data_IF_413371613272
#
_entry.id   IF_413371613272
#
_cell.length_a   1.000
_cell.length_b   1.000
_cell.length_c   1.000
_cell.angle_alpha   90.00
_cell.angle_beta   90.00
_cell.angle_gamma   90.00
#
_symmetry.space_group_name_H-M   'P 1'
#
loop_
_entity.id
_entity.type
_entity.pdbx_description
1 polymer ?
#
# COMPACT_ATOMS: atom_id res chain seq x y z
N UNK A 1 16.66 13.92 6.10
CA UNK A 1 16.59 13.07 6.58
C UNK A 1 16.66 12.22 8.18
N UNK A 2 18.02 12.30 8.78
CA UNK A 2 18.17 12.26 9.84
C UNK A 2 17.59 12.81 11.18
N UNK A 3 16.73 14.20 11.20
CA UNK A 3 16.04 14.38 11.83
C UNK A 3 14.72 13.88 11.66
N UNK A 4 14.19 13.68 10.72
CA UNK A 4 12.56 12.83 10.76
C UNK A 4 12.84 11.52 10.47
N UNK A 5 13.87 10.80 10.60
CA UNK A 5 14.03 9.17 10.92
C UNK A 5 14.18 9.08 12.26
N UNK A 6 14.90 10.21 12.84
CA UNK A 6 15.06 9.82 14.48
C UNK A 6 13.51 10.04 15.20
N UNK A 7 12.82 11.01 14.75
CA UNK A 7 10.96 11.04 14.99
C UNK A 7 10.59 10.49 15.01
N UNK A 8 10.52 9.46 13.67
CA UNK A 8 9.85 8.33 12.72
C UNK A 8 8.76 8.46 12.09
N UNK A 9 8.02 7.66 11.46
CA UNK A 9 7.17 8.21 10.70
C UNK A 9 7.59 8.72 9.04
N UNK A 10 8.92 8.67 8.37
CA UNK A 10 9.93 8.59 7.35
C UNK A 10 10.47 7.63 7.32
N UNK A 11 10.83 7.49 5.80
CA UNK A 11 11.77 6.11 5.25
C UNK A 11 12.55 7.01 3.96
N UNK A 12 13.64 6.74 4.20
CA UNK A 12 14.52 7.34 3.17
C UNK A 12 14.62 6.59 2.15
N UNK A 13 14.57 7.79 0.69
CA UNK A 13 14.20 6.58 -0.71
C UNK A 13 15.84 6.46 -1.34
N UNK A 14 17.03 6.81 -0.11
CA UNK A 14 18.44 6.45 -0.60
C UNK A 14 18.77 5.43 0.12
N UNK A 15 19.10 4.27 -0.43
CA UNK A 15 19.44 2.88 -0.17
C UNK A 15 21.03 3.04 0.76
N UNK A 16 21.86 4.43 0.54
CA UNK A 16 23.12 4.06 1.98
C UNK A 16 22.67 5.07 2.58
N UNK A 17 21.35 5.04 3.21
CA UNK A 17 20.67 5.83 4.53
C UNK A 17 21.13 4.67 5.32
N UNK A 18 21.69 5.84 6.47
CA UNK A 18 22.06 4.70 7.70
C UNK A 18 20.64 4.84 8.89
N UNK A 19 20.06 3.40 8.57
CA UNK A 19 19.58 2.67 9.17
C UNK A 19 19.17 2.93 10.71
N UNK A 20 20.63 2.80 11.40
CA UNK A 20 20.93 3.37 13.10
C UNK A 20 19.75 4.51 13.58
N UNK A 21 19.53 5.41 12.52
CA UNK A 21 19.03 6.75 13.13
C UNK A 21 17.35 6.48 13.08
N UNK A 22 17.00 5.59 12.82
CA UNK A 22 15.09 5.18 12.90
C UNK A 22 15.45 4.92 14.73
N UNK A 23 14.07 5.22 15.22
CA UNK A 23 14.58 5.15 16.43
C UNK A 23 13.80 3.38 16.83
N UNK A 24 13.06 2.47 16.34
CA UNK A 24 12.51 1.14 16.37
C UNK A 24 13.17 0.52 15.35
N UNK A 25 13.13 -1.24 15.78
CA UNK A 25 13.44 -2.24 14.71
C UNK A 25 12.72 -2.57 13.87
N UNK A 26 11.07 -1.97 13.69
CA UNK A 26 10.21 -2.31 12.62
C UNK A 26 10.32 -1.12 11.75
N UNK A 27 10.50 0.33 12.10
CA UNK A 27 11.09 0.97 11.34
C UNK A 27 12.50 0.45 10.24
N UNK A 28 13.00 0.19 10.81
CA UNK A 28 14.84 -0.29 10.55
C UNK A 28 13.94 -1.64 9.52
N UNK A 29 13.25 -2.58 9.92
CA UNK A 29 13.17 -3.64 9.12
C UNK A 29 12.53 -3.27 7.59
N UNK A 30 11.29 -1.96 8.35
CA UNK A 30 10.43 -1.73 6.87
C UNK A 30 11.87 -0.67 5.99
N UNK A 31 12.71 -0.47 6.46
CA UNK A 31 13.70 0.44 5.52
C UNK A 31 14.84 -0.68 4.43
N UNK A 32 14.68 -1.64 5.43
CA UNK A 32 15.85 -2.61 4.47
C UNK A 32 14.92 -3.71 3.72
N UNK A 33 13.57 -3.54 3.62
CA UNK A 33 12.47 -4.46 3.26
C UNK A 33 12.33 -3.53 1.58
N UNK A 34 12.38 -2.06 1.98
CA UNK A 34 12.25 -0.95 0.84
C UNK A 34 13.74 -0.95 -0.10
N UNK A 35 14.51 -0.80 0.48
CA UNK A 35 15.77 -0.47 0.20
C UNK A 35 16.53 -1.98 -0.86
N UNK A 36 16.19 -3.28 -0.25
CA UNK A 36 16.76 -4.20 -0.62
C UNK A 36 15.65 -5.00 -2.11
N UNK A 37 14.33 -4.18 -2.27
CA UNK A 37 13.57 -5.04 -2.84
C UNK A 37 14.06 -4.58 -4.38
N UNK A 38 14.04 -5.57 -4.71
CA UNK A 38 14.15 -5.35 -6.77
C UNK A 38 13.00 -4.59 -7.22
N UNK A 39 11.62 -4.52 -6.90
CA UNK A 39 10.71 -3.96 -7.15
C UNK A 39 9.65 -3.20 -6.37
N UNK A 40 9.93 -2.00 -6.31
CA UNK A 40 9.16 -0.83 -5.64
C UNK A 40 7.82 -0.62 -5.84
N UNK A 41 6.36 -0.82 -5.52
CA UNK A 41 5.41 -0.13 -6.57
C UNK A 41 4.08 0.45 -5.11
N UNK A 42 3.89 1.80 -5.53
CA UNK A 42 2.85 2.48 -5.03
C UNK A 42 1.57 1.55 -5.17
N UNK A 43 0.38 1.46 -4.36
CA UNK A 43 -0.21 1.63 -4.08
C UNK A 43 -1.06 2.55 -5.24
N UNK A 44 -2.28 2.11 -6.28
CA UNK A 44 -2.48 2.71 -7.37
C UNK A 44 -4.12 3.57 -6.23
N UNK A 45 -4.07 3.76 -5.19
CA UNK A 45 -5.39 4.07 -4.60
C UNK A 45 -5.60 5.65 -5.11
N UNK A 46 -4.97 6.58 -5.13
CA UNK A 46 -5.19 7.62 -5.50
C UNK A 46 -5.99 7.74 -7.17
N UNK A 47 -5.40 6.79 -7.99
CA UNK A 47 -5.77 7.01 -8.94
C UNK A 47 -7.12 6.40 -9.21
N UNK A 48 -8.12 5.38 -8.11
CA UNK A 48 -8.75 5.21 -8.47
C UNK A 48 -10.70 6.53 -8.05
N UNK A 49 -11.18 6.07 -8.68
CA UNK A 49 -12.27 7.15 -8.62
C UNK A 49 -12.84 6.63 -7.23
N UNK A 50 -13.62 8.10 -6.26
CA UNK A 50 -13.82 7.78 -4.72
C UNK A 50 -14.94 6.35 -4.73
N UNK A 51 -15.75 6.63 -5.63
CA UNK A 51 -16.90 5.40 -5.73
C UNK A 51 -16.20 4.13 -5.99
N UNK A 52 -15.11 3.78 -6.43
CA UNK A 52 -14.45 2.17 -6.57
C UNK A 52 -13.57 2.63 -5.41
N UNK A 53 -12.35 3.19 -5.04
CA UNK A 53 -11.39 3.01 -4.13
C UNK A 53 -11.45 2.68 -3.10
N UNK A 54 -12.48 3.98 -2.41
CA UNK A 54 -13.72 3.56 -0.73
C UNK A 54 -15.03 2.88 -0.99
N UNK A 55 -15.23 2.53 -1.97
CA UNK A 55 -16.63 1.53 -2.42
C UNK A 55 -16.63 0.47 -2.76
N UNK A 56 -16.42 -0.06 -3.74
CA UNK A 56 -16.68 -1.31 -4.36
C UNK A 56 -15.53 -1.97 -4.37
N UNK A 57 -14.30 -1.93 -4.16
CA UNK A 57 -12.98 -2.16 -4.12
C UNK A 57 -12.58 -2.71 -2.70
N UNK A 58 -13.26 -2.02 -1.66
CA UNK A 58 -13.00 -1.88 -0.25
C UNK A 58 -14.30 -3.13 0.07
N UNK A 59 -15.87 -2.80 -0.32
CA UNK A 59 -16.67 -4.15 -0.28
C UNK A 59 -16.73 -5.65 -0.79
N UNK A 60 -15.90 -5.56 -1.54
CA UNK A 60 -15.93 -6.72 -2.92
C UNK A 60 -14.49 -7.15 -2.58
N UNK A 61 -13.51 -6.88 -1.65
CA UNK A 61 -12.35 -7.79 -1.40
C UNK A 61 -12.86 -7.87 0.08
N UNK A 62 -13.45 -7.38 0.84
CA UNK A 62 -13.77 -8.30 2.18
C UNK A 62 -14.64 -9.33 1.99
N UNK A 63 -15.85 -9.17 1.16
CA UNK A 63 -16.69 -9.93 0.81
C UNK A 63 -15.52 -10.97 -0.01
N UNK A 64 -14.94 -10.81 -0.64
CA UNK A 64 -13.99 -12.31 -0.84
C UNK A 64 -13.20 -12.92 0.32
N UNK A 65 -12.29 -12.32 0.46
CA UNK A 65 -11.74 -12.45 1.47
C UNK A 65 -12.42 -13.27 3.08
N UNK A 66 -13.93 -13.05 2.74
CA UNK A 66 -14.64 -13.39 4.19
C UNK A 66 -15.44 -14.71 3.49
N UNK A 67 -14.83 -14.89 2.19
CA UNK A 67 -15.91 -16.26 1.50
C UNK A 67 -17.18 -16.27 1.38
N UNK A 68 -17.86 -14.44 1.35
CA UNK A 68 -19.14 -14.75 0.71
C UNK A 68 -19.32 -14.46 -0.48
N UNK A 69 -18.30 -14.17 -1.32
CA UNK A 69 -17.82 -13.89 -2.98
C UNK A 69 -17.08 -14.82 -3.55
N UNK A 70 -16.66 -14.92 -4.58
CA UNK A 70 -15.79 -16.30 -5.52
C UNK A 70 -14.60 -14.56 -5.79
N UNK A 71 -13.47 -14.97 -5.94
CA UNK A 71 -12.48 -13.76 -6.34
C UNK A 71 -12.59 -12.88 -7.87
N UNK A 72 -13.39 -14.23 -9.00
CA UNK A 72 -13.85 -13.63 -10.16
C UNK A 72 -14.82 -12.44 -10.10
N UNK A 73 -16.04 -12.77 -9.37
CA UNK A 73 -16.95 -12.10 -8.91
C UNK A 73 -16.62 -11.03 -8.58
N UNK A 74 -16.31 -10.72 -6.99
CA UNK A 74 -15.45 -9.58 -6.67
C UNK A 74 -14.54 -8.82 -7.44
N UNK A 75 -13.88 -8.93 -8.19
CA UNK A 75 -13.09 -8.16 -9.40
C UNK A 75 -14.07 -7.71 -10.48
N UNK A 76 -14.86 -8.50 -10.66
CA UNK A 76 -16.22 -7.86 -12.04
C UNK A 76 -16.83 -6.86 -11.61
N UNK A 77 -17.40 -6.93 -10.10
CA UNK A 77 -17.86 -6.08 -9.35
C UNK A 77 -17.27 -4.30 -9.41
N UNK A 78 -16.12 -4.86 -9.11
CA UNK A 78 -15.01 -4.00 -9.03
C UNK A 78 -14.74 -2.93 -10.23
N UNK A 79 -14.48 -3.94 -11.32
CA UNK A 79 -14.43 -3.43 -12.60
C UNK A 79 -15.49 -2.24 -13.37
N UNK A 80 -16.69 -3.03 -12.85
CA UNK A 80 -18.21 -2.46 -13.77
C UNK A 80 -18.48 -1.34 -12.56
N UNK A 81 -17.79 -1.16 -11.91
CA UNK A 81 -17.96 0.26 -11.10
C UNK A 81 -17.29 1.55 -11.18
N UNK A 82 -15.97 1.37 -12.34
CA UNK A 82 -15.66 2.12 -12.96
C UNK A 82 -16.48 3.18 -13.92
N UNK A 83 -16.19 4.70 -13.68
CA UNK A 83 -17.22 5.29 -14.40
C UNK A 83 -16.57 5.12 -16.04
N UNK A 84 -18.12 5.18 -16.60
CA UNK A 84 -17.77 4.60 -18.84
C UNK A 84 -17.01 6.39 -18.81
N UNK A 85 -16.17 6.32 -19.83
CA UNK A 85 -15.73 7.33 -20.40
C UNK A 85 -16.72 8.48 -21.45
#
# INVERSE_FOLDING_TARGET
GGPWAEIGGWLSPHTTFDASQYPDDTTREMYSLAAEADVFKYDASDLMPGSVGAGTFWDEMNAWVGGDAELEEALANIEESWPGN
#
